data_IF_717264553754
#
_entry.id   IF_717264553754
#
_cell.length_a   1.000
_cell.length_b   1.000
_cell.length_c   1.000
_cell.angle_alpha   90.00
_cell.angle_beta   90.00
_cell.angle_gamma   90.00
#
_symmetry.space_group_name_H-M   'P 1'
#
loop_
_entity.id
_entity.type
_entity.pdbx_description
1 polymer ?
#
# COMPACT_ATOMS: atom_id res chain seq x y z
N UNK A 1 28.59 8.64 13.98
CA UNK A 1 28.33 8.17 14.96
C UNK A 1 27.05 6.63 14.02
N UNK A 2 27.41 6.87 12.70
CA UNK A 2 26.29 6.12 12.26
C UNK A 2 26.57 4.82 12.83
N UNK A 3 27.27 3.60 13.31
CA UNK A 3 27.12 2.28 13.61
C UNK A 3 27.10 1.91 14.77
N UNK A 4 26.98 3.08 16.07
CA UNK A 4 28.00 3.08 17.38
C UNK A 4 27.62 1.62 18.38
N UNK A 5 25.73 1.72 18.20
CA UNK A 5 25.70 0.50 19.00
C UNK A 5 24.78 -0.93 17.72
N UNK A 6 24.91 -0.51 16.52
CA UNK A 6 24.34 -1.30 15.70
C UNK A 6 24.45 -2.97 16.27
N UNK A 7 23.44 -3.59 16.44
CA UNK A 7 23.79 -5.46 15.95
C UNK A 7 23.80 -5.70 17.68
N UNK A 8 24.22 -4.72 18.65
CA UNK A 8 23.82 -4.89 20.19
C UNK A 8 22.76 -5.67 20.43
N UNK A 9 22.14 -6.84 19.82
CA UNK A 9 20.97 -7.26 20.38
C UNK A 9 20.70 -8.05 21.78
N UNK A 10 21.35 -7.98 22.24
CA UNK A 10 21.58 -8.22 24.09
C UNK A 10 21.73 -7.17 24.87
N UNK A 11 21.77 -5.74 24.45
CA UNK A 11 21.63 -5.03 24.99
C UNK A 11 20.36 -4.22 25.29
N UNK A 12 20.23 -4.51 26.81
CA UNK A 12 18.64 -4.08 27.26
C UNK A 12 18.70 -2.53 27.89
N UNK A 13 20.11 -2.25 28.47
CA UNK A 13 19.89 -0.51 28.89
C UNK A 13 21.33 -0.10 28.62
N UNK A 14 21.52 1.50 28.45
CA UNK A 14 22.66 2.07 28.20
C UNK A 14 22.91 3.06 28.73
N UNK A 15 23.76 3.86 29.57
CA UNK A 15 24.21 5.22 30.10
C UNK A 15 24.47 5.76 28.90
N UNK A 16 24.17 7.21 28.83
CA UNK A 16 24.78 7.97 27.65
C UNK A 16 24.79 9.10 28.36
N UNK A 17 24.39 9.26 29.14
CA UNK A 17 24.99 10.86 30.39
C UNK A 17 25.61 11.55 29.45
N UNK A 18 26.80 11.17 29.76
CA UNK A 18 28.16 11.72 29.49
C UNK A 18 28.45 11.79 27.52
N UNK A 19 27.50 12.15 26.70
CA UNK A 19 27.65 11.51 25.15
C UNK A 19 27.44 12.68 25.03
N UNK A 20 28.63 13.07 24.39
CA UNK A 20 28.60 14.55 23.70
C UNK A 20 28.10 14.17 21.97
N UNK A 21 27.27 14.35 21.68
CA UNK A 21 26.42 14.65 20.05
C UNK A 21 26.87 16.13 19.66
N UNK A 22 26.89 17.29 20.05
CA UNK A 22 26.93 18.24 19.60
C UNK A 22 27.67 18.55 18.06
N UNK A 23 28.62 17.76 17.53
CA UNK A 23 29.45 17.91 16.42
C UNK A 23 29.07 16.63 15.55
N UNK A 24 27.87 16.17 16.13
CA UNK A 24 27.98 14.47 15.27
C UNK A 24 26.66 15.29 13.91
N UNK A 25 27.27 14.08 13.03
CA UNK A 25 26.77 14.96 11.45
C UNK A 25 25.83 13.57 10.94
N UNK A 26 26.32 12.31 11.39
CA UNK A 26 25.48 11.09 10.97
C UNK A 26 25.55 10.48 11.96
N UNK A 27 23.91 9.93 12.17
CA UNK A 27 23.17 9.13 13.52
C UNK A 27 22.67 7.90 12.61
N UNK A 28 22.77 8.16 11.15
CA UNK A 28 22.10 6.94 10.52
C UNK A 28 22.63 7.36 8.62
N UNK A 29 21.92 6.46 8.19
CA UNK A 29 22.51 6.75 6.63
C UNK A 29 22.04 7.53 5.72
N UNK A 30 23.07 7.57 4.64
CA UNK A 30 21.97 8.32 3.36
C UNK A 30 20.61 7.61 2.60
N UNK A 31 21.00 6.05 2.54
CA UNK A 31 19.66 5.50 2.12
C UNK A 31 19.44 4.14 2.66
N UNK A 32 18.47 3.65 2.66
CA UNK A 32 17.69 2.61 2.89
C UNK A 32 18.28 1.57 2.87
N UNK A 33 19.00 1.22 2.20
CA UNK A 33 19.76 -0.37 1.90
C UNK A 33 21.31 -0.50 2.34
N UNK A 34 21.68 0.67 3.58
CA UNK A 34 22.93 0.62 3.87
C UNK A 34 22.87 0.14 5.18
N UNK A 35 23.60 -0.52 5.85
CA UNK A 35 23.44 -1.06 7.49
C UNK A 35 23.95 -0.49 8.13
N UNK A 36 23.50 1.19 8.36
CA UNK A 36 23.74 2.67 9.14
C UNK A 36 23.14 2.78 10.04
N UNK A 37 22.96 2.60 11.16
CA UNK A 37 22.34 3.16 12.35
C UNK A 37 22.63 2.94 13.51
N UNK A 38 22.26 4.30 14.62
CA UNK A 38 22.82 4.36 16.00
C UNK A 38 22.63 3.29 16.47
N UNK A 39 21.47 2.73 16.73
CA UNK A 39 20.79 1.77 17.67
C UNK A 39 20.09 0.62 16.67
N UNK A 40 20.36 0.69 15.43
CA UNK A 40 19.97 -0.30 14.50
C UNK A 40 19.93 -1.86 15.30
N UNK A 41 19.08 -2.88 15.50
CA UNK A 41 18.81 -3.71 15.60
C UNK A 41 19.11 -4.35 17.21
N UNK A 42 19.25 -3.09 18.27
CA UNK A 42 19.33 -2.99 19.69
C UNK A 42 17.41 -3.75 19.92
N UNK A 43 17.57 -4.97 19.46
CA UNK A 43 16.22 -5.99 19.48
C UNK A 43 15.65 -5.75 21.12
N UNK A 44 16.35 -6.20 22.10
CA UNK A 44 16.39 -5.97 23.90
C UNK A 44 16.26 -4.68 24.52
N UNK A 45 16.55 -3.91 23.75
CA UNK A 45 16.93 -2.45 24.21
C UNK A 45 14.99 -1.99 24.95
N UNK A 46 14.81 -2.04 26.22
CA UNK A 46 13.60 -1.80 26.37
C UNK A 46 13.23 -0.44 27.34
N UNK A 47 14.65 0.65 27.85
CA UNK A 47 14.79 2.26 28.05
C UNK A 47 15.68 2.38 26.86
N UNK A 48 15.61 3.50 26.69
CA UNK A 48 16.75 4.72 25.78
C UNK A 48 16.39 5.62 26.65
N UNK A 49 17.30 6.32 27.43
CA UNK A 49 17.59 7.98 27.91
C UNK A 49 18.60 8.63 26.84
N UNK A 50 18.34 9.61 26.07
CA UNK A 50 18.82 9.98 25.14
C UNK A 50 18.80 11.78 25.28
N UNK A 51 17.90 11.95 26.00
CA UNK A 51 17.81 13.42 26.54
C UNK A 51 18.86 14.53 26.46
N UNK A 52 19.69 14.22 26.71
CA UNK A 52 20.99 14.45 26.75
C UNK A 52 21.85 14.99 25.19
N UNK A 53 21.38 14.23 24.29
CA UNK A 53 21.59 14.48 22.59
C UNK A 53 21.43 15.78 22.39
N UNK A 54 22.48 16.18 21.19
CA UNK A 54 22.31 17.59 20.60
C UNK A 54 21.91 17.33 19.06
N UNK A 55 20.99 17.31 18.47
CA UNK A 55 21.27 16.55 17.13
C UNK A 55 21.05 17.76 16.37
N UNK A 56 21.35 18.94 16.89
CA UNK A 56 21.04 20.21 15.71
C UNK A 56 21.96 20.39 14.61
N UNK A 57 23.02 19.56 14.59
CA UNK A 57 23.74 19.58 13.19
C UNK A 57 23.48 18.19 12.22
N UNK A 58 23.11 17.00 13.03
CA UNK A 58 22.67 15.94 12.40
C UNK A 58 22.15 16.28 10.79
N UNK A 59 22.19 15.77 10.05
CA UNK A 59 22.08 15.48 8.67
C UNK A 59 20.97 14.31 8.40
N UNK A 60 21.82 12.94 9.26
CA UNK A 60 21.37 11.76 8.36
C UNK A 60 20.55 10.87 9.64
N UNK A 61 19.66 10.62 9.60
CA UNK A 61 18.77 9.84 10.82
C UNK A 61 18.18 8.54 10.60
N UNK A 62 18.36 8.02 8.95
CA UNK A 62 17.77 6.85 8.71
C UNK A 62 18.31 5.69 9.52
N UNK A 63 17.44 4.26 9.84
CA UNK A 63 17.93 3.58 10.53
C UNK A 63 18.15 3.59 11.82
N UNK A 64 18.00 4.91 12.33
CA UNK A 64 18.70 5.37 13.96
C UNK A 64 18.05 4.03 15.01
N UNK A 65 17.05 3.70 14.99
CA UNK A 65 15.95 3.09 15.75
C UNK A 65 15.38 1.50 15.21
N UNK A 66 15.91 1.34 13.98
CA UNK A 66 15.69 0.45 13.40
C UNK A 66 15.90 -1.22 14.17
N UNK A 67 14.37 -1.99 13.89
CA UNK A 67 14.76 -3.17 14.81
C UNK A 67 14.94 -3.37 16.17
N UNK A 68 14.74 -1.79 16.71
CA UNK A 68 14.56 -1.73 18.63
C UNK A 68 12.97 -2.08 18.92
N UNK A 69 13.06 -3.79 18.86
CA UNK A 69 11.57 -4.15 18.88
C UNK A 69 10.84 -4.58 20.63
N UNK A 70 11.69 -3.85 21.39
CA UNK A 70 11.46 -4.03 22.65
C UNK A 70 11.28 -2.76 23.38
N UNK A 71 11.81 -1.76 22.35
CA UNK A 71 10.99 0.03 22.93
C UNK A 71 10.05 0.01 23.02
N UNK A 72 9.01 0.48 23.89
CA UNK A 72 7.61 0.49 24.31
C UNK A 72 7.15 1.96 24.09
N UNK A 73 8.49 3.12 24.27
CA UNK A 73 8.35 4.57 24.07
C UNK A 73 9.98 5.45 24.02
N UNK A 74 9.72 6.32 23.44
CA UNK A 74 10.98 7.14 23.40
C UNK A 74 10.81 8.57 23.53
N UNK A 75 11.37 9.08 24.07
CA UNK A 75 11.17 10.48 24.05
C UNK A 75 12.04 11.44 23.17
N UNK A 76 11.78 12.16 22.32
CA UNK A 76 12.61 12.54 20.93
C UNK A 76 12.11 14.22 21.39
N UNK A 77 11.43 14.69 22.40
CA UNK A 77 11.09 16.39 22.63
C UNK A 77 12.27 17.23 22.20
N UNK A 78 13.73 16.25 22.66
CA UNK A 78 15.07 17.44 22.70
C UNK A 78 15.62 17.28 21.61
N UNK A 79 14.99 16.25 20.37
CA UNK A 79 15.12 16.21 18.94
C UNK A 79 15.29 18.08 17.84
N UNK A 80 16.21 18.14 18.04
CA UNK A 80 16.52 19.17 16.67
C UNK A 80 16.68 18.18 14.99
N UNK A 81 15.75 18.56 14.13
CA UNK A 81 15.89 17.73 12.87
C UNK A 81 15.81 18.77 11.74
N UNK A 82 15.99 19.93 12.17
CA UNK A 82 15.74 21.42 10.73
C UNK A 82 16.97 21.06 10.04
N UNK A 83 18.16 20.25 9.96
CA UNK A 83 19.25 20.20 9.62
C UNK A 83 18.90 18.18 8.67
N UNK A 84 18.14 17.32 9.46
CA UNK A 84 18.28 16.14 8.51
C UNK A 84 17.33 15.95 7.22
N UNK A 85 17.76 15.28 6.20
CA UNK A 85 17.05 15.27 5.12
C UNK A 85 17.32 14.32 4.53
N UNK A 86 17.48 12.55 5.93
CA UNK A 86 17.13 11.31 5.55
C UNK A 86 16.61 10.80 6.86
N UNK A 87 15.55 10.21 6.65
CA UNK A 87 14.88 9.46 7.67
C UNK A 87 14.06 8.16 7.08
N UNK A 88 14.54 7.70 6.16
CA UNK A 88 14.38 6.43 5.91
C UNK A 88 14.41 5.44 6.81
N UNK A 89 13.41 4.72 7.25
CA UNK A 89 13.21 3.31 8.10
C UNK A 89 13.43 3.45 9.59
N UNK A 90 13.77 5.23 10.08
CA UNK A 90 13.96 5.58 11.26
C UNK A 90 13.50 4.54 12.49
N UNK A 91 11.95 4.09 12.56
CA UNK A 91 11.45 3.39 13.52
C UNK A 91 10.97 2.18 13.14
N UNK A 92 11.78 1.36 11.57
CA UNK A 92 10.87 0.21 11.02
C UNK A 92 11.32 -0.65 11.96
N UNK A 93 10.43 -1.77 12.10
CA UNK A 93 10.39 -3.07 13.05
C UNK A 93 10.55 -2.59 14.43
N UNK A 94 10.40 -1.16 15.00
CA UNK A 94 10.21 -1.21 15.97
C UNK A 94 8.52 -1.69 17.37
N UNK A 95 8.38 -2.99 16.64
CA UNK A 95 7.15 -3.68 16.31
C UNK A 95 6.41 -3.34 18.37
N UNK A 96 7.44 -2.74 19.52
CA UNK A 96 6.57 -3.25 20.94
C UNK A 96 6.25 -1.44 20.85
N UNK A 97 7.05 -0.61 20.05
CA UNK A 97 6.85 1.07 20.27
C UNK A 97 5.31 1.42 20.11
N UNK A 98 4.62 1.77 21.08
CA UNK A 98 3.18 1.82 21.44
C UNK A 98 3.10 3.76 21.05
N UNK A 99 3.76 4.45 21.65
CA UNK A 99 3.77 5.75 21.93
C UNK A 99 4.40 6.54 21.20
N UNK A 100 4.89 7.83 20.13
CA UNK A 100 5.84 8.40 20.07
C UNK A 100 5.33 9.59 19.38
N UNK A 101 5.61 10.50 20.45
CA UNK A 101 5.89 11.96 20.01
C UNK A 101 6.74 12.73 18.60
N UNK A 102 5.96 13.06 17.96
CA UNK A 102 6.77 14.09 16.55
C UNK A 102 6.69 14.93 16.58
N UNK A 103 6.07 16.16 17.54
CA UNK A 103 5.44 17.56 17.71
C UNK A 103 6.78 18.15 17.18
N UNK A 104 8.02 17.67 17.45
CA UNK A 104 9.11 18.62 17.11
C UNK A 104 9.97 18.51 16.07
N UNK A 105 9.44 17.50 15.30
CA UNK A 105 10.25 17.08 14.29
C UNK A 105 9.80 18.38 13.23
N UNK A 106 10.48 19.25 13.02
CA UNK A 106 10.91 19.64 11.39
C UNK A 106 11.46 18.96 10.14
N UNK A 107 10.46 18.30 9.37
CA UNK A 107 11.25 17.82 8.49
C UNK A 107 11.45 18.07 6.71
N UNK A 108 11.43 19.89 6.69
CA UNK A 108 11.77 20.27 6.10
C UNK A 108 12.53 20.05 4.40
N UNK A 109 13.61 19.49 4.88
CA UNK A 109 14.62 19.18 4.37
C UNK A 109 14.75 17.78 3.97
N UNK A 110 13.69 16.53 4.66
CA UNK A 110 13.92 15.53 4.15
C UNK A 110 13.31 14.69 2.92
N UNK A 111 14.24 14.44 2.44
CA UNK A 111 13.92 13.61 1.02
C UNK A 111 14.11 12.23 1.42
N UNK A 112 14.14 11.29 2.27
CA UNK A 112 13.85 10.08 1.87
C UNK A 112 13.22 9.62 3.50
N UNK A 113 12.14 9.38 3.32
CA UNK A 113 11.21 8.86 4.34
C UNK A 113 10.25 7.92 4.27
N UNK A 114 10.87 6.73 3.09
CA UNK A 114 10.62 5.53 2.80
C UNK A 114 10.84 4.50 3.89
N UNK A 115 9.88 3.98 4.02
CA UNK A 115 9.88 2.19 5.36
C UNK A 115 10.09 3.00 6.68
N UNK A 116 9.66 4.59 7.33
CA UNK A 116 9.62 5.14 8.15
C UNK A 116 9.60 4.53 9.55
N UNK A 117 8.47 3.97 9.35
CA UNK A 117 7.29 3.35 10.30
C UNK A 117 6.83 1.86 9.89
N UNK A 118 7.55 1.23 8.79
CA UNK A 118 7.27 -0.05 8.25
C UNK A 118 7.68 -0.97 9.81
N UNK A 119 6.25 -1.45 9.92
CA UNK A 119 6.55 -2.82 11.12
C UNK A 119 6.28 -2.03 11.90
N UNK A 120 5.80 -1.14 12.71
CA UNK A 120 5.50 -0.53 13.94
C UNK A 120 3.92 -0.91 14.27
N UNK A 121 4.17 -2.17 14.98
CA UNK A 121 3.11 -3.18 14.88
C UNK A 121 2.35 -2.18 15.92
N UNK A 122 2.75 -1.76 17.08
CA UNK A 122 2.06 -1.44 18.30
C UNK A 122 1.42 0.05 18.27
N UNK A 123 1.53 0.79 17.48
CA UNK A 123 1.52 2.78 17.74
C UNK A 123 -0.11 2.22 17.26
N UNK A 124 -1.00 2.65 17.99
CA UNK A 124 -2.54 2.92 17.78
C UNK A 124 -2.86 4.57 17.23
N UNK A 125 -1.93 5.12 17.35
CA UNK A 125 -1.68 6.67 17.16
C UNK A 125 -0.94 7.16 16.57
N UNK A 126 -0.70 7.91 15.33
CA UNK A 126 0.44 8.75 15.43
C UNK A 126 0.16 10.19 14.54
N UNK A 127 0.82 11.00 15.55
CA UNK A 127 0.16 12.63 14.94
C UNK A 127 1.52 13.13 13.84
N UNK A 128 1.36 13.38 12.53
CA UNK A 128 2.21 13.89 11.94
C UNK A 128 2.01 15.27 11.24
N UNK A 129 1.38 16.01 11.56
CA UNK A 129 0.80 17.42 11.74
C UNK A 129 2.25 18.43 11.44
N UNK A 130 2.98 18.28 12.19
CA UNK A 130 4.37 19.25 12.11
C UNK A 130 5.28 18.66 10.47
N UNK A 131 4.82 17.60 9.94
CA UNK A 131 6.06 17.03 8.73
C UNK A 131 5.50 18.05 7.58
N UNK A 132 6.60 18.32 7.02
CA UNK A 132 6.61 19.15 5.50
C UNK A 132 7.43 18.29 4.90
N UNK A 133 6.49 17.32 3.72
CA UNK A 133 6.81 16.75 3.31
C UNK A 133 7.20 17.10 1.78
N UNK A 134 7.40 18.50 1.51
CA UNK A 134 7.45 18.98 -0.13
C UNK A 134 8.70 18.97 -0.82
N UNK A 135 9.78 17.72 -0.05
CA UNK A 135 11.12 17.33 -0.81
C UNK A 135 11.12 15.79 -0.76
N UNK A 136 10.26 15.12 -0.24
CA UNK A 136 10.12 13.81 -0.20
C UNK A 136 10.01 13.10 -1.61
N UNK A 137 10.33 12.12 -2.39
CA UNK A 137 10.52 11.94 -3.63
C UNK A 137 9.62 10.06 -3.20
N UNK A 138 10.10 9.78 -2.19
CA UNK A 138 9.70 8.05 -2.33
C UNK A 138 9.05 7.95 -0.56
N UNK A 139 7.74 7.52 -0.69
CA UNK A 139 6.81 7.21 0.14
C UNK A 139 6.54 5.63 0.61
N UNK A 140 7.38 4.69 -0.25
CA UNK A 140 7.34 3.52 -0.50
C UNK A 140 7.13 2.76 0.86
N UNK A 141 6.17 1.76 1.48
CA UNK A 141 6.01 1.25 2.62
C UNK A 141 6.25 2.33 3.71
N UNK A 142 5.95 2.96 3.68
CA UNK A 142 6.20 3.96 4.99
C UNK A 142 5.02 3.52 6.00
N UNK A 143 3.98 3.07 6.59
CA UNK A 143 3.26 2.30 7.06
C UNK A 143 3.15 1.34 7.15
N UNK A 144 3.57 0.29 6.52
CA UNK A 144 3.33 -1.09 6.09
C UNK A 144 3.43 -2.35 7.42
N UNK A 145 2.38 -2.57 7.94
CA UNK A 145 2.46 -3.93 8.89
C UNK A 145 1.86 -2.89 9.90
N UNK A 146 1.72 -1.58 10.33
CA UNK A 146 1.18 -1.05 11.26
C UNK A 146 -0.63 -1.44 11.87
N UNK A 147 -0.65 -2.83 12.16
CA UNK A 147 -1.23 -3.57 12.06
C UNK A 147 -2.34 -2.91 13.40
N UNK A 148 -1.83 -2.19 14.48
CA UNK A 148 -2.46 -1.50 15.44
C UNK A 148 -2.99 0.17 14.92
N UNK A 149 -2.93 0.61 13.92
CA UNK A 149 -2.61 1.94 13.39
C UNK A 149 -4.51 2.09 13.61
N UNK A 150 -5.08 3.21 13.84
CA UNK A 150 -6.80 2.93 14.00
C UNK A 150 -7.30 4.81 13.08
N UNK A 151 -6.22 5.43 13.14
CA UNK A 151 -6.51 6.84 12.27
C UNK A 151 -5.03 7.25 12.32
N UNK A 152 -5.26 7.46 10.81
CA UNK A 152 -3.71 8.53 10.25
C UNK A 152 -4.92 9.65 9.28
N UNK A 153 -4.30 10.79 9.63
CA UNK A 153 -4.77 12.52 9.13
C UNK A 153 -3.21 12.66 8.75
N UNK A 154 -3.12 12.72 6.97
CA UNK A 154 -2.16 13.16 6.53
C UNK A 154 -2.34 14.46 5.56
N UNK A 155 -3.34 15.13 6.18
CA UNK A 155 -3.53 16.30 5.34
C UNK A 155 -2.41 17.41 5.19
N UNK A 156 -1.42 17.20 5.86
CA UNK A 156 0.21 18.15 5.78
C UNK A 156 0.32 17.68 4.92
N UNK A 157 0.09 16.36 4.05
CA UNK A 157 1.58 16.13 3.43
C UNK A 157 1.43 16.64 1.72
N UNK A 158 2.77 17.36 1.59
CA UNK A 158 2.39 17.73 0.00
C UNK A 158 3.44 16.86 -0.45
N UNK A 159 2.77 15.92 -1.60
CA UNK A 159 3.14 14.76 -2.57
C UNK A 159 3.49 14.90 -3.88
N UNK A 160 3.75 16.56 -3.94
CA UNK A 160 3.51 16.73 -5.21
C UNK A 160 5.04 16.30 -6.00
N UNK A 161 6.08 16.01 -5.63
CA UNK A 161 7.73 15.27 -5.77
C UNK A 161 7.55 13.88 -5.68
N UNK A 162 6.65 13.02 -5.12
CA UNK A 162 6.44 11.81 -4.88
C UNK A 162 7.08 10.79 -6.26
N UNK A 163 7.33 9.72 -6.33
CA UNK A 163 7.17 8.94 -7.31
C UNK A 163 6.71 7.92 -7.24
N UNK A 164 6.71 7.16 -6.04
CA UNK A 164 6.76 5.81 -5.10
C UNK A 164 5.83 5.82 -4.05
N UNK A 165 4.83 5.15 -4.09
CA UNK A 165 4.01 4.95 -3.10
C UNK A 165 3.66 3.49 -3.11
N UNK A 166 4.20 2.75 -3.11
CA UNK A 166 4.14 0.89 -3.65
C UNK A 166 3.77 0.69 -2.03
N UNK A 167 2.80 0.02 -1.61
CA UNK A 167 2.80 -0.54 0.00
C UNK A 167 2.54 0.77 1.02
N UNK A 168 2.42 1.60 0.48
CA UNK A 168 2.21 2.32 1.69
C UNK A 168 1.77 2.57 2.73
N UNK A 169 0.49 1.97 2.86
CA UNK A 169 -0.79 1.75 3.92
C UNK A 169 -0.40 -0.23 4.12
N UNK A 170 -0.14 -0.62 3.05
CA UNK A 170 -0.11 -2.14 2.88
C UNK A 170 -0.24 -2.91 4.89
N UNK A 171 -1.16 -3.44 5.03
CA UNK A 171 -1.77 -4.40 6.07
C UNK A 171 -1.94 -3.54 7.07
N UNK A 172 -2.19 -2.46 6.79
CA UNK A 172 -2.65 -1.69 7.84
C UNK A 172 -4.09 -2.28 8.64
N UNK A 173 -4.25 -3.23 9.10
CA UNK A 173 -5.64 -3.90 8.88
C UNK A 173 -6.29 -3.23 10.42
N UNK A 174 -6.09 -2.70 10.88
CA UNK A 174 -7.00 -1.97 12.09
C UNK A 174 -7.25 -0.59 11.61
N UNK A 175 -6.69 -0.10 10.54
CA UNK A 175 -6.78 1.29 10.16
C UNK A 175 -8.32 1.57 9.64
N UNK A 176 -9.24 2.60 10.44
CA UNK A 176 -10.62 2.90 10.03
C UNK A 176 -11.23 4.25 9.47
N UNK A 177 -9.86 5.50 10.09
CA UNK A 177 -9.68 7.04 9.27
C UNK A 177 -8.27 6.70 8.52
N UNK A 178 -8.55 7.53 7.45
CA UNK A 178 -7.58 7.88 6.64
C UNK A 178 -7.66 8.88 5.90
N UNK A 179 -7.14 10.09 5.99
CA UNK A 179 -7.09 11.27 5.48
C UNK A 179 -6.29 11.63 4.52
N UNK A 180 -6.37 11.53 2.55
CA UNK A 180 -5.49 11.87 2.30
C UNK A 180 -5.49 12.46 0.84
N UNK A 181 -6.62 13.37 1.63
CA UNK A 181 -7.52 14.33 0.44
C UNK A 181 -6.08 15.59 -0.28
N UNK A 182 -5.17 15.39 0.46
CA UNK A 182 -3.85 16.64 0.28
C UNK A 182 -3.26 15.74 -0.90
N UNK A 183 -3.24 14.78 -1.05
CA UNK A 183 -2.32 13.58 -2.22
C UNK A 183 -2.28 14.60 -3.75
N UNK A 184 -1.35 14.66 -4.34
CA UNK A 184 -1.12 14.95 -5.74
C UNK A 184 -0.55 13.55 -6.06
N UNK A 185 -0.67 12.96 -6.71
CA UNK A 185 -0.23 11.83 -7.51
C UNK A 185 0.47 11.71 -8.81
N UNK A 186 0.03 13.01 -9.52
CA UNK A 186 0.30 13.03 -11.06
C UNK A 186 1.80 12.79 -11.03
N UNK A 187 2.85 12.06 -10.25
CA UNK A 187 4.27 12.19 -10.57
C UNK A 187 4.26 10.63 -10.38
N UNK A 188 3.72 9.97 -9.62
CA UNK A 188 3.47 8.22 -8.98
C UNK A 188 3.77 7.83 -10.50
N UNK A 189 4.77 6.66 -10.15
CA UNK A 189 4.46 5.51 -11.08
C UNK A 189 4.51 4.24 -10.37
N UNK A 190 4.97 4.21 -9.46
CA UNK A 190 4.51 3.00 -8.45
C UNK A 190 3.75 2.69 -7.30
N UNK A 191 2.28 2.13 -7.32
CA UNK A 191 1.12 2.16 -6.21
C UNK A 191 0.57 0.51 -6.23
N UNK A 192 1.53 -0.31 -6.03
CA UNK A 192 1.10 -1.28 -6.14
C UNK A 192 1.47 -1.85 -4.79
N UNK A 193 -0.23 -2.70 -4.19
CA UNK A 193 -0.38 -2.77 -2.78
C UNK A 193 -0.36 -1.63 -2.30
N UNK A 194 -0.68 -0.87 -2.42
CA UNK A 194 -0.75 0.70 -1.83
C UNK A 194 -1.74 0.49 -0.53
N UNK A 195 -2.91 -0.48 -0.39
CA UNK A 195 -4.03 -0.29 0.28
C UNK A 195 -4.30 -2.25 0.96
N UNK A 196 -3.12 -2.72 0.17
CA UNK A 196 -3.82 -4.47 0.22
C UNK A 196 -3.56 -4.58 2.08
N UNK A 197 -4.78 -5.32 2.51
CA UNK A 197 -4.94 -5.82 3.71
C UNK A 197 -5.28 -4.70 4.50
N UNK A 198 -6.03 -3.71 4.29
CA UNK A 198 -6.97 -2.64 4.92
C UNK A 198 -7.77 -2.88 5.18
N UNK A 199 -7.91 -3.90 6.13
CA UNK A 199 -9.12 -4.85 6.60
C UNK A 199 -10.54 -3.55 6.91
N UNK A 200 -10.49 -2.85 7.84
CA UNK A 200 -11.43 -2.31 8.64
C UNK A 200 -11.54 -0.46 8.00
N UNK A 201 -10.45 -0.25 6.75
CA UNK A 201 -11.79 0.81 6.05
C UNK A 201 -12.84 0.53 5.18
N UNK A 202 -14.03 1.32 5.61
CA UNK A 202 -15.25 1.16 4.76
C UNK A 202 -15.37 1.98 3.76
N UNK A 203 -14.51 3.08 3.66
CA UNK A 203 -14.82 4.47 2.62
C UNK A 203 -13.14 4.58 2.43
N UNK A 204 -12.99 4.76 0.54
CA UNK A 204 -11.75 5.21 0.32
C UNK A 204 -12.14 6.39 -1.19
N UNK A 205 -11.74 7.36 -0.77
CA UNK A 205 -12.25 8.24 -1.89
C UNK A 205 -11.12 8.07 -2.36
N UNK A 206 -10.75 8.53 -3.61
CA UNK A 206 -9.69 8.53 -4.43
C UNK A 206 -10.04 9.58 -5.56
N UNK A 207 -10.65 10.18 -5.56
CA UNK A 207 -10.93 11.28 -6.43
C UNK A 207 -9.80 12.26 -7.23
N UNK A 208 -9.17 12.64 -5.84
CA UNK A 208 -7.89 13.33 -6.09
C UNK A 208 -6.51 12.94 -6.96
N UNK A 209 -6.81 11.54 -7.35
CA UNK A 209 -5.57 10.71 -8.03
C UNK A 209 -5.47 10.94 -9.18
N UNK A 210 -4.18 10.95 -9.69
CA UNK A 210 -4.16 10.80 -10.69
C UNK A 210 -2.91 10.12 -11.05
N UNK A 211 -3.60 8.57 -11.81
CA UNK A 211 -3.01 7.71 -12.09
C UNK A 211 -2.14 7.48 -13.53
N UNK A 212 -2.25 8.40 -14.27
CA UNK A 212 -1.80 8.27 -15.53
C UNK A 212 -0.54 8.22 -16.08
N UNK A 213 0.35 8.27 -15.05
CA UNK A 213 1.82 7.32 -15.04
C UNK A 213 1.78 6.32 -14.69
N UNK A 214 1.34 5.13 -13.76
CA UNK A 214 1.08 4.45 -13.42
C UNK A 214 0.94 3.31 -13.97
N UNK A 215 2.21 2.45 -14.38
CA UNK A 215 2.26 1.18 -14.47
C UNK A 215 1.76 -0.21 -14.10
N UNK A 216 1.67 -0.36 -12.91
CA UNK A 216 1.43 -1.46 -12.43
C UNK A 216 0.29 -1.32 -10.88
N UNK A 217 -1.15 -1.95 -11.09
CA UNK A 217 -1.57 -1.48 -10.05
C UNK A 217 -2.14 -3.15 -9.10
N UNK A 218 -1.01 -3.81 -9.81
CA UNK A 218 -1.27 -5.32 -8.71
C UNK A 218 -1.31 -5.47 -7.56
N UNK A 219 -2.82 -6.14 -6.62
CA UNK A 219 -2.60 -6.01 -5.40
C UNK A 219 -3.14 -4.79 -4.47
N UNK A 220 -3.57 -3.91 -5.44
CA UNK A 220 -3.37 -2.68 -4.88
C UNK A 220 -4.55 -2.47 -3.49
N UNK A 221 -5.47 -3.23 -3.74
CA UNK A 221 -6.95 -3.40 -2.71
C UNK A 221 -7.50 -4.73 -2.27
N UNK A 222 -6.30 -5.57 -2.48
CA UNK A 222 -6.33 -6.92 -2.00
C UNK A 222 -6.65 -6.96 -0.59
N UNK A 223 -7.71 -7.81 -0.19
CA UNK A 223 -8.35 -8.01 1.11
C UNK A 223 -8.59 -6.97 2.12
N UNK A 224 -8.79 -6.09 1.32
CA UNK A 224 -9.79 -4.50 1.67
C UNK A 224 -11.18 -5.05 2.05
N UNK A 225 -11.52 -6.29 3.25
CA UNK A 225 -12.57 -7.11 3.35
C UNK A 225 -13.89 -6.34 3.60
N UNK A 226 -13.21 -5.10 4.46
CA UNK A 226 -15.01 -4.42 4.56
C UNK A 226 -14.87 -3.61 4.15
N UNK A 227 -14.64 -2.84 3.49
CA UNK A 227 -14.82 -1.71 2.05
C UNK A 227 -15.91 -2.01 1.61
N UNK A 228 -16.16 -0.71 1.42
CA UNK A 228 -18.05 -0.81 0.94
C UNK A 228 -17.76 0.46 0.07
N UNK A 229 -17.23 1.67 -0.17
CA UNK A 229 -17.08 2.43 -0.69
C UNK A 229 -15.94 3.03 -1.35
N UNK A 230 -15.79 2.69 -2.47
CA UNK A 230 -14.53 3.25 -3.14
C UNK A 230 -14.80 3.36 -4.25
N UNK A 231 -14.24 4.96 -4.43
CA UNK A 231 -14.55 5.91 -5.47
C UNK A 231 -13.09 5.95 -6.49
N UNK A 232 -12.97 5.39 -7.62
CA UNK A 232 -11.71 5.23 -8.84
C UNK A 232 -12.48 6.54 -9.80
N UNK A 233 -13.30 7.15 -9.68
CA UNK A 233 -13.44 8.42 -10.96
C UNK A 233 -12.66 9.13 -11.77
N UNK A 234 -11.64 9.17 -10.89
CA UNK A 234 -10.12 10.09 -11.59
C UNK A 234 -8.86 8.98 -11.80
N UNK A 235 -8.98 7.43 -11.84
CA UNK A 235 -8.01 6.81 -12.63
C UNK A 235 -8.29 6.59 -13.99
N UNK A 236 -6.83 6.74 -14.49
CA UNK A 236 -6.62 6.95 -15.71
C UNK A 236 -5.65 5.42 -15.83
N UNK A 237 -6.10 4.17 -16.43
CA UNK A 237 -5.40 3.06 -16.54
C UNK A 237 -4.64 2.61 -17.80
N UNK A 238 -4.49 3.41 -18.89
CA UNK A 238 -4.01 3.23 -20.29
C UNK A 238 -3.13 3.15 -19.98
N UNK A 239 -1.83 3.16 -19.21
CA UNK A 239 -0.66 2.65 -19.31
C UNK A 239 -0.47 1.47 -18.16
N UNK A 240 -1.50 0.91 -17.48
CA UNK A 240 -1.67 -0.14 -16.44
C UNK A 240 -1.03 -1.27 -17.49
N UNK A 241 0.05 -2.04 -17.14
CA UNK A 241 -0.13 -3.35 -17.57
C UNK A 241 -0.67 -4.70 -16.97
N UNK A 242 -1.01 -4.65 -15.70
CA UNK A 242 -1.27 -5.74 -14.90
C UNK A 242 -1.85 -5.29 -13.87
N UNK A 243 -3.32 -6.06 -13.75
CA UNK A 243 -4.34 -5.69 -13.34
C UNK A 243 -4.19 -7.00 -11.65
N UNK A 244 -3.26 -7.62 -11.57
CA UNK A 244 -2.82 -8.90 -10.86
C UNK A 244 -3.93 -8.90 -9.35
N UNK A 245 -4.70 -9.28 -9.40
CA UNK A 245 -5.30 -9.79 -8.15
C UNK A 245 -5.54 -8.52 -7.65
N UNK A 246 -6.05 -7.27 -8.01
CA UNK A 246 -6.27 -5.79 -7.79
C UNK A 246 -7.53 -5.20 -6.86
N UNK A 247 -8.34 -6.06 -7.05
CA UNK A 247 -9.53 -5.88 -6.83
C UNK A 247 -9.79 -7.31 -5.93
N UNK A 248 -8.97 -8.14 -5.30
CA UNK A 248 -9.16 -9.68 -4.75
C UNK A 248 -9.90 -9.23 -3.42
N UNK A 249 -11.13 -10.32 -2.63
CA UNK A 249 -11.58 -9.99 -1.49
C UNK A 249 -11.84 -8.62 -0.62
N UNK A 250 -12.26 -7.86 -2.08
CA UNK A 250 -13.07 -6.89 -1.83
C UNK A 250 -15.03 -7.37 -1.43
N UNK A 251 -15.17 -6.40 -0.25
CA UNK A 251 -16.92 -6.63 0.39
C UNK A 251 -17.89 -5.80 -0.58
N UNK A 252 -17.41 -4.75 -1.55
CA UNK A 252 -18.20 -3.80 -2.66
C UNK A 252 -18.97 -4.98 -2.95
N UNK A 253 -20.25 -4.32 -3.01
CA UNK A 253 -21.33 -4.86 -3.88
C UNK A 253 -21.70 -4.47 -5.14
N UNK A 254 -21.12 -3.22 -5.74
CA UNK A 254 -21.15 -2.33 -6.74
C UNK A 254 -19.74 -1.56 -7.03
N UNK A 255 -19.23 -2.00 -8.29
CA UNK A 255 -17.52 -1.44 -8.68
C UNK A 255 -18.03 -0.88 -9.79
N UNK A 256 -17.47 0.47 -9.58
CA UNK A 256 -17.71 1.34 -11.20
C UNK A 256 -16.28 1.43 -11.40
N UNK A 257 -16.13 0.68 -12.94
CA UNK A 257 -14.62 0.52 -13.64
C UNK A 257 -15.09 1.20 -15.03
N UNK A 258 -16.54 2.20 -15.52
CA UNK A 258 -16.76 2.88 -16.25
C UNK A 258 -15.52 3.37 -17.26
N UNK A 259 -14.35 4.07 -16.43
CA UNK A 259 -13.18 4.61 -16.87
C UNK A 259 -11.77 4.05 -16.79
N UNK A 260 -12.03 2.97 -16.98
CA UNK A 260 -10.72 1.49 -17.21
C UNK A 260 -10.51 1.62 -18.56
N UNK A 261 -9.13 2.08 -19.11
CA UNK A 261 -8.94 1.19 -19.78
C UNK A 261 -7.61 0.31 -20.26
N UNK A 262 -7.98 -0.95 -20.59
CA UNK A 262 -7.55 -2.44 -20.06
C UNK A 262 -6.74 -2.76 -21.11
N UNK A 263 -6.39 -1.40 -22.21
CA UNK A 263 -5.80 -1.85 -24.05
C UNK A 263 -4.65 -2.83 -23.93
N UNK A 264 -3.71 -2.48 -22.43
CA UNK A 264 -2.34 -2.31 -22.75
C UNK A 264 -2.31 -3.63 -21.38
N UNK A 265 -3.46 -4.25 -20.60
CA UNK A 265 -3.52 -5.06 -19.76
C UNK A 265 -2.79 -6.50 -20.15
N UNK A 266 -1.88 -7.14 -19.53
CA UNK A 266 -1.85 -8.68 -20.09
C UNK A 266 -1.82 -9.60 -19.00
N UNK A 267 -2.18 -9.21 -17.79
CA UNK A 267 -2.83 -9.97 -16.67
C UNK A 267 -3.45 -9.33 -15.48
N UNK A 268 -4.54 -10.06 -15.47
CA UNK A 268 -5.96 -9.88 -14.76
C UNK A 268 -6.18 -11.02 -13.64
N UNK A 269 -5.05 -12.16 -13.59
CA UNK A 269 -5.31 -13.28 -12.81
C UNK A 269 -5.60 -12.27 -11.23
N UNK A 270 -6.59 -13.53 -10.78
CA UNK A 270 -7.43 -13.35 -9.50
C UNK A 270 -7.67 -11.65 -9.09
N UNK A 271 -8.26 -10.71 -10.27
CA UNK A 271 -8.28 -9.64 -10.40
C UNK A 271 -9.61 -9.33 -9.29
N UNK A 272 -10.73 -10.15 -9.61
CA UNK A 272 -12.02 -10.17 -8.48
C UNK A 272 -11.69 -11.74 -7.53
N UNK A 273 -11.18 -12.17 -7.28
CA UNK A 273 -10.75 -13.34 -6.61
C UNK A 273 -12.01 -13.00 -5.20
N UNK A 274 -12.94 -13.94 -5.00
CA UNK A 274 -13.32 -13.57 -3.61
C UNK A 274 -14.06 -12.93 -2.94
N UNK A 275 -14.27 -12.12 -4.44
CA UNK A 275 -15.29 -10.71 -4.07
C UNK A 275 -16.66 -11.36 -3.80
N UNK A 276 -17.14 -11.66 -2.84
CA UNK A 276 -18.19 -12.24 -2.01
C UNK A 276 -19.52 -11.42 -2.66
N UNK A 277 -19.42 -10.22 -2.04
CA UNK A 277 -20.78 -9.55 -1.72
C UNK A 277 -21.27 -8.73 -3.47
N UNK A 278 -20.19 -8.70 -4.51
CA UNK A 278 -20.72 -8.42 -5.86
C UNK A 278 -21.53 -8.94 -6.55
N UNK A 279 -22.17 -8.22 -7.25
CA UNK A 279 -23.62 -8.66 -7.46
C UNK A 279 -23.64 -8.79 -8.94
N UNK A 280 -23.16 -7.64 -9.80
CA UNK A 280 -22.61 -7.12 -10.90
C UNK A 280 -21.76 -6.55 -11.56
N UNK A 281 -20.99 -6.68 -12.51
CA UNK A 281 -20.05 -6.38 -12.88
C UNK A 281 -20.22 -5.85 -14.39
N UNK A 282 -19.90 -4.37 -14.82
CA UNK A 282 -19.71 -3.86 -15.84
C UNK A 282 -18.37 -4.05 -16.45
N UNK A 283 -18.00 -4.56 -17.61
CA UNK A 283 -16.73 -4.76 -18.33
C UNK A 283 -16.91 -4.33 -19.92
N UNK A 284 -17.95 -4.01 -20.24
CA UNK A 284 -17.63 -3.54 -21.26
C UNK A 284 -17.11 -2.66 -22.20
N UNK A 285 -16.55 -1.92 -21.42
CA UNK A 285 -15.30 -1.14 -21.68
C UNK A 285 -13.92 -1.51 -21.74
N UNK A 286 -13.61 -3.02 -21.29
CA UNK A 286 -12.46 -3.57 -20.99
C UNK A 286 -12.00 -4.50 -22.33
N UNK A 287 -10.89 -4.10 -23.20
CA UNK A 287 -10.51 -4.22 -24.51
C UNK A 287 -9.53 -5.75 -23.64
N UNK A 288 -9.77 -6.51 -23.50
CA UNK A 288 -9.18 -7.78 -23.40
C UNK A 288 -8.06 -8.46 -24.56
N UNK A 289 -7.86 -8.02 -25.42
CA UNK A 289 -7.07 -8.40 -26.52
C UNK A 289 -5.33 -8.79 -26.37
N UNK A 290 -4.91 -8.36 -25.19
CA UNK A 290 -3.22 -8.37 -25.11
C UNK A 290 -3.57 -9.27 -23.70
N UNK A 291 -4.96 -9.96 -23.01
CA UNK A 291 -4.86 -10.13 -21.98
C UNK A 291 -4.80 -11.49 -21.94
N UNK A 292 -3.58 -12.64 -21.48
CA UNK A 292 -2.97 -13.54 -21.24
C UNK A 292 -2.70 -14.54 -20.01
N UNK A 293 -3.21 -13.86 -19.41
CA UNK A 293 -3.25 -14.89 -18.11
C UNK A 293 -4.61 -14.19 -17.27
N UNK A 294 -5.20 -15.16 -16.84
CA UNK A 294 -7.01 -14.60 -16.36
C UNK A 294 -7.12 -15.56 -15.01
N UNK A 295 -5.75 -16.67 -14.65
CA UNK A 295 -5.65 -17.67 -13.90
C UNK A 295 -4.13 -17.61 -12.98
N UNK A 296 -3.68 -18.17 -11.80
CA UNK A 296 -2.98 -18.71 -10.85
C UNK A 296 -2.77 -17.58 -10.45
N UNK A 297 -2.77 -17.82 -8.54
CA UNK A 297 -2.88 -18.97 -8.02
C UNK A 297 -4.52 -19.36 -8.18
N UNK A 298 -5.22 -18.30 -8.18
CA UNK A 298 -6.73 -18.47 -8.83
C UNK A 298 -7.17 -17.68 -9.96
N UNK A 299 -8.47 -18.25 -10.22
CA UNK A 299 -9.32 -17.51 -11.08
C UNK A 299 -9.52 -15.75 -11.18
N UNK A 300 -9.87 -15.24 -12.22
CA UNK A 300 -9.93 -13.64 -12.03
C UNK A 300 -11.37 -13.64 -11.38
N UNK A 301 -12.60 -14.42 -11.51
CA UNK A 301 -13.40 -14.63 -10.54
C UNK A 301 -13.87 -15.48 -9.81
N UNK A 302 -12.89 -16.15 -9.74
CA UNK A 302 -13.03 -17.41 -8.49
C UNK A 302 -13.67 -16.97 -7.42
N UNK A 303 -14.64 -17.75 -6.42
CA UNK A 303 -15.42 -17.44 -5.51
C UNK A 303 -16.32 -16.60 -5.13
N UNK A 304 -16.66 -15.72 -6.83
CA UNK A 304 -17.67 -14.55 -6.69
C UNK A 304 -18.93 -14.78 -6.54
N UNK A 305 -19.11 -16.00 -5.02
CA UNK A 305 -20.60 -16.63 -4.92
C UNK A 305 -22.10 -15.98 -5.54
N UNK A 306 -21.61 -14.67 -5.46
CA UNK A 306 -22.89 -14.12 -5.38
C UNK A 306 -23.30 -13.12 -7.05
N UNK A 307 -22.23 -12.99 -7.74
CA UNK A 307 -21.93 -12.53 -8.66
C UNK A 307 -22.90 -13.19 -9.91
N UNK A 308 -23.98 -12.21 -10.36
CA UNK A 308 -24.91 -12.66 -10.93
C UNK A 308 -24.62 -12.46 -11.98
N UNK A 309 -23.69 -11.36 -12.47
CA UNK A 309 -24.29 -11.04 -14.31
C UNK A 309 -22.52 -10.23 -14.28
N UNK A 310 -21.96 -10.64 -15.48
CA UNK A 310 -20.40 -9.76 -15.86
C UNK A 310 -21.16 -9.39 -17.42
N UNK A 311 -21.44 -8.40 -17.56
CA UNK A 311 -21.64 -7.53 -18.97
C UNK A 311 -19.91 -7.61 -19.65
N UNK A 312 -19.78 -7.57 -21.23
CA UNK A 312 -19.10 -7.20 -21.50
C UNK A 312 -19.16 -6.90 -23.26
N UNK A 313 -18.91 -6.78 -24.38
CA UNK A 313 -18.60 -5.98 -25.05
C UNK A 313 -17.98 -6.70 -26.42
N UNK A 314 -17.79 -6.36 -27.43
CA UNK A 314 -17.15 -7.08 -28.45
C UNK A 314 -15.58 -6.54 -28.42
N UNK A 315 -15.48 -6.09 -27.84
CA UNK A 315 -13.80 -5.71 -27.20
C UNK A 315 -13.06 -6.99 -25.55
N UNK A 316 -13.84 -7.59 -25.41
CA UNK A 316 -13.69 -9.05 -24.90
C UNK A 316 -13.32 -10.00 -25.88
N UNK A 317 -12.14 -10.10 -25.47
CA UNK A 317 -11.43 -11.11 -26.31
C UNK A 317 -10.49 -12.12 -25.88
N UNK A 318 -10.69 -13.09 -25.47
CA UNK A 318 -9.89 -14.32 -24.76
C UNK A 318 -8.69 -15.31 -25.79
N UNK A 319 -8.80 -14.69 -26.83
CA UNK A 319 -8.09 -16.15 -27.97
C UNK A 319 -6.74 -16.06 -27.31
N UNK A 320 -5.98 -14.96 -26.40
CA UNK A 320 -4.53 -15.26 -26.70
C UNK A 320 -4.46 -15.50 -24.78
N UNK A 321 -5.43 -15.79 -23.83
CA UNK A 321 -5.65 -16.41 -22.68
C UNK A 321 -4.70 -17.74 -22.77
N UNK A 322 -3.36 -18.01 -22.13
CA UNK A 322 -3.00 -19.24 -21.80
C UNK A 322 -3.15 -19.70 -20.67
N UNK A 323 -3.26 -19.18 -19.83
CA UNK A 323 -3.36 -19.66 -18.22
C UNK A 323 -4.80 -18.84 -17.77
N UNK A 324 -6.14 -19.63 -17.52
CA UNK A 324 -7.55 -19.56 -17.16
C UNK A 324 -7.83 -20.80 -15.86
N UNK A 325 -6.77 -20.90 -15.35
CA UNK A 325 -7.19 -22.04 -14.48
C UNK A 325 -8.32 -21.70 -13.58
N UNK A 326 -9.32 -22.25 -13.45
CA UNK A 326 -10.54 -21.76 -12.12
C UNK A 326 -11.11 -20.49 -12.26
N UNK A 327 -11.06 -19.69 -13.60
CA UNK A 327 -11.23 -18.68 -13.99
C UNK A 327 -12.89 -18.31 -12.83
N UNK A 328 -13.87 -18.91 -13.48
CA UNK A 328 -15.46 -19.27 -13.21
C UNK A 328 -15.25 -20.17 -11.25
N UNK A 329 -14.33 -20.68 -11.02
CA UNK A 329 -14.81 -21.41 -9.53
C UNK A 329 -15.70 -21.26 -8.85
N UNK A 330 -16.76 -21.63 -8.45
CA UNK A 330 -17.58 -21.29 -6.71
C UNK A 330 -18.17 -19.76 -7.59
N UNK A 331 -18.09 -19.75 -8.79
CA UNK A 331 -19.06 -18.66 -9.16
C UNK A 331 -20.84 -18.79 -9.31
N UNK A 332 -21.35 -19.74 -7.82
CA UNK A 332 -22.44 -20.62 -7.92
C UNK A 332 -23.68 -19.40 -8.66
N UNK A 333 -23.29 -18.43 -8.79
CA UNK A 333 -24.65 -17.60 -9.00
C UNK A 333 -24.50 -17.01 -10.20
N UNK A 334 -23.63 -16.97 -10.73
CA UNK A 334 -23.86 -16.69 -12.50
C UNK A 334 -24.43 -17.42 -13.62
N UNK A 335 -25.09 -16.55 -14.37
CA UNK A 335 -25.75 -16.80 -15.59
C UNK A 335 -25.86 -15.84 -16.44
N UNK A 336 -25.04 -16.38 -17.71
CA UNK A 336 -25.33 -15.86 -19.26
C UNK A 336 -26.15 -16.30 -20.17
N UNK A 337 -25.12 -16.90 -21.31
CA UNK A 337 -26.19 -18.02 -21.85
C UNK A 337 -26.82 -19.07 -21.81
N UNK A 338 -25.69 -19.33 -20.46
CA UNK A 338 -25.95 -20.71 -19.97
C UNK A 338 -26.00 -20.52 -18.54
N UNK A 339 -26.68 -21.16 -18.00
CA UNK A 339 -26.20 -21.17 -15.96
C UNK A 339 -24.96 -21.92 -15.50
N UNK A 340 -24.27 -21.25 -14.39
CA UNK A 340 -22.83 -21.76 -14.32
C UNK A 340 -23.51 -23.47 -14.00
N UNK A 341 -21.95 -23.96 -14.34
CA UNK A 341 -21.73 -25.19 -14.16
C UNK A 341 -20.28 -25.63 -13.60
N UNK A 342 -20.24 -26.45 -12.35
CA UNK A 342 -18.61 -26.31 -11.34
C UNK A 342 -17.87 -27.07 -12.40
N UNK A 343 -18.21 -28.24 -13.23
CA UNK A 343 -17.27 -29.10 -14.29
C UNK A 343 -16.55 -27.91 -15.52
N UNK A 344 -17.10 -26.50 -15.68
CA UNK A 344 -16.50 -25.97 -16.61
C UNK A 344 -16.08 -24.25 -16.03
N UNK A 345 -15.36 -24.45 -15.50
CA UNK A 345 -14.59 -23.00 -14.86
C UNK A 345 -13.57 -21.80 -15.63
N UNK A 346 -13.00 -22.61 -17.01
CA UNK A 346 -12.23 -22.48 -17.34
C UNK A 346 -12.38 -21.30 -18.44
N UNK A 347 -11.69 -20.59 -19.31
CA UNK A 347 -11.73 -19.35 -20.29
C UNK A 347 -12.64 -20.20 -21.30
N UNK A 348 -13.01 -20.91 -21.73
CA UNK A 348 -13.91 -21.44 -22.57
C UNK A 348 -15.42 -21.11 -22.37
N UNK A 349 -16.00 -20.54 -21.02
CA UNK A 349 -16.94 -19.74 -20.73
C UNK A 349 -17.06 -19.03 -20.45
N UNK A 350 -16.03 -17.74 -20.56
CA UNK A 350 -15.46 -16.69 -20.55
C UNK A 350 -16.13 -16.02 -22.19
N UNK A 351 -17.54 -15.99 -22.46
CA UNK A 351 -17.99 -15.63 -23.49
C UNK A 351 -19.74 -15.32 -23.17
N UNK A 352 -20.66 -14.14 -24.53
CA UNK A 352 -21.55 -13.83 -24.19
C UNK A 352 -22.63 -14.80 -25.01
N UNK A 353 -22.27 -16.30 -25.65
CA UNK A 353 -22.98 -16.48 -26.76
C UNK A 353 -23.45 -18.04 -26.37
N UNK A 354 -22.31 -18.78 -25.72
CA UNK A 354 -22.35 -19.91 -25.22
C UNK A 354 -21.91 -19.85 -23.96
N UNK A 355 -21.42 -19.31 -23.36
CA UNK A 355 -20.72 -19.08 -21.94
C UNK A 355 -21.06 -18.44 -20.52
N UNK A 356 -20.85 -17.81 -19.71
CA UNK A 356 -21.32 -16.93 -18.69
C UNK A 356 -21.81 -15.48 -18.55
N UNK A 357 -21.10 -15.25 -19.06
CA UNK A 357 -21.23 -13.42 -19.94
C UNK A 357 -22.42 -12.71 -20.82
N UNK A 358 -22.92 -11.42 -20.60
CA UNK A 358 -23.61 -10.79 -21.15
C UNK A 358 -23.50 -10.09 -21.68
N UNK A 359 -24.15 -10.45 -23.21
CA UNK A 359 -23.70 -8.91 -24.06
C UNK A 359 -24.19 -7.27 -23.72
N UNK A 360 -23.26 -6.26 -23.89
CA UNK A 360 -23.89 -5.01 -23.49
C UNK A 360 -22.97 -4.25 -24.37
N UNK A 361 -23.74 -3.96 -25.36
CA UNK A 361 -22.93 -2.62 -26.60
C UNK A 361 -22.15 -1.79 -25.41
N UNK A 362 -21.14 -1.29 -26.04
CA UNK A 362 -20.06 -0.23 -25.79
C UNK A 362 -20.74 0.94 -26.06
N UNK A 363 -20.81 2.16 -25.26
CA UNK A 363 -21.69 3.06 -25.87
C UNK A 363 -20.51 4.19 -25.64
N UNK A 364 -19.05 4.19 -25.06
CA UNK A 364 -18.31 5.04 -25.14
C UNK A 364 -17.22 4.68 -26.27
#
# INVERSE_FOLDING_TARGET
MNNMFADCSSLTTLDLSNFDTSNVLYMGNPYNYSYGGMFRNCSSLTNLNISSFNTSKVKLMSNMFHGCSSLVTLDLSNFDTSNVTAMASMFEKCTSLKNLNLSSFNTSKVIYMDFMFSNCNSIENLNLSSFNTSKVTNMVNMFTNCYLLKKLDLSSFDTSNVTNMAGMFRDCSKLQYLNINSFDTSNVTGMNNMFRGCNNLTTLDLSNFNTSKVVTMSLMFDGCTNLENLNLSSFNTSNVTTMYSMFSELSISKLDLSNFDTSNVTDMSSMFYECKNLIQLDLSNFDTSKVTKTGSPYGMFSGCKNLKTIYISDLWNMSNVTNSVNMFHNCSSLTGAVPFDSTKTDVSMANYTTGYLTYKKNTN
#
